data_IF_492274040947
#
_entry.id   IF_492274040947
#
_cell.length_a   1.000
_cell.length_b   1.000
_cell.length_c   1.000
_cell.angle_alpha   90.00
_cell.angle_beta   90.00
_cell.angle_gamma   90.00
#
_symmetry.space_group_name_H-M   'P 1'
#
loop_
_entity.id
_entity.type
_entity.pdbx_description
1 polymer ?
#
# COMPACT_ATOMS: atom_id res chain seq x y z
N UNK A 1 -2.19 18.62 -16.11
CA UNK A 1 -2.47 16.87 -16.41
C UNK A 1 -1.10 16.44 -15.67
N UNK A 2 -0.14 16.99 -15.48
CA UNK A 2 1.15 16.77 -14.87
C UNK A 2 0.96 15.72 -13.38
N UNK A 3 -0.18 16.02 -12.49
CA UNK A 3 -0.11 16.37 -11.24
C UNK A 3 -1.23 15.05 -10.78
N UNK A 4 -1.76 14.62 -11.81
CA UNK A 4 -2.61 12.99 -11.63
C UNK A 4 -1.40 11.84 -12.01
N UNK A 5 -0.62 12.19 -12.78
CA UNK A 5 0.42 11.69 -13.60
C UNK A 5 1.56 11.07 -12.26
N UNK A 6 1.88 12.46 -11.70
CA UNK A 6 2.48 12.42 -10.14
C UNK A 6 1.84 11.40 -9.23
N UNK A 7 0.56 11.68 -8.84
CA UNK A 7 -0.04 10.66 -7.98
C UNK A 7 -0.03 9.20 -8.27
N UNK A 8 -0.51 9.47 -9.89
CA UNK A 8 0.01 7.68 -10.62
C UNK A 8 1.17 7.44 -9.60
N UNK A 9 2.06 7.78 -10.41
CA UNK A 9 3.72 7.82 -10.17
C UNK A 9 3.86 7.22 -8.80
N UNK A 10 3.43 7.98 -7.57
CA UNK A 10 3.69 8.37 -6.26
C UNK A 10 2.65 6.71 -5.40
N UNK A 11 1.77 6.51 -6.36
CA UNK A 11 0.87 5.37 -6.15
C UNK A 11 1.90 3.90 -6.38
N UNK A 12 2.06 4.11 -7.89
CA UNK A 12 2.98 3.25 -8.24
C UNK A 12 4.22 2.36 -7.18
N UNK A 13 5.37 3.49 -7.30
CA UNK A 13 6.34 3.45 -6.36
C UNK A 13 6.08 3.19 -4.83
N UNK A 14 5.21 3.58 -4.41
CA UNK A 14 4.55 3.42 -3.02
C UNK A 14 4.21 1.92 -2.91
N UNK A 15 3.66 1.27 -3.79
CA UNK A 15 2.74 -0.28 -4.07
C UNK A 15 4.51 -0.94 -4.31
N UNK A 16 5.49 -0.76 -5.01
CA UNK A 16 6.50 -1.58 -5.21
C UNK A 16 7.44 -1.54 -3.86
N UNK A 17 7.48 -0.52 -3.45
CA UNK A 17 8.13 -0.57 -2.08
C UNK A 17 7.15 -1.56 -0.96
N UNK A 18 6.25 -1.39 -1.02
CA UNK A 18 5.32 -2.31 -0.09
C UNK A 18 5.43 -3.57 -0.36
N UNK A 19 5.74 -3.63 -1.66
CA UNK A 19 5.64 -5.17 -2.41
C UNK A 19 6.64 -6.04 -2.17
N UNK A 20 8.22 -4.89 -2.23
CA UNK A 20 9.21 -5.37 -2.03
C UNK A 20 9.72 -5.47 -0.92
N UNK A 21 9.25 -4.78 0.19
CA UNK A 21 9.08 -4.92 1.80
C UNK A 21 8.59 -6.56 2.28
N UNK A 22 7.61 -6.49 2.09
CA UNK A 22 6.70 -7.62 2.51
C UNK A 22 7.24 -9.13 1.78
N UNK A 23 7.34 -9.11 0.41
CA UNK A 23 8.21 -10.08 -0.23
C UNK A 23 9.49 -10.51 0.60
N UNK A 24 10.19 -9.57 1.26
CA UNK A 24 11.53 -9.91 1.47
C UNK A 24 11.03 -10.44 3.19
N UNK A 25 9.91 -10.02 3.95
CA UNK A 25 9.33 -10.87 5.36
C UNK A 25 8.82 -11.77 4.81
N UNK A 26 8.72 -12.16 3.52
CA UNK A 26 8.17 -13.15 3.46
C UNK A 26 9.45 -14.39 3.42
N UNK A 27 10.00 -14.01 2.38
CA UNK A 27 11.03 -14.97 1.97
C UNK A 27 12.38 -15.31 3.30
N UNK A 28 12.25 -14.00 4.26
CA UNK A 28 12.88 -14.75 5.32
C UNK A 28 11.96 -15.55 6.06
N UNK A 29 11.05 -16.42 5.32
CA UNK A 29 10.66 -17.59 6.05
C UNK A 29 9.93 -17.62 7.62
N UNK A 30 9.78 -15.94 8.17
CA UNK A 30 9.29 -15.71 9.47
C UNK A 30 8.11 -15.27 9.61
N UNK A 31 7.19 -15.16 8.10
CA UNK A 31 5.62 -14.60 8.20
C UNK A 31 5.60 -15.46 6.94
N UNK A 32 4.11 -15.77 6.24
CA UNK A 32 3.57 -15.83 5.33
C UNK A 32 2.96 -14.59 4.69
N UNK A 33 3.79 -13.59 4.66
CA UNK A 33 3.22 -12.51 3.95
C UNK A 33 3.29 -12.07 2.74
N UNK A 34 3.36 -13.40 2.15
CA UNK A 34 2.53 -13.22 0.62
C UNK A 34 1.65 -12.79 0.11
N UNK A 35 1.42 -11.41 0.22
CA UNK A 35 -0.01 -10.58 -0.23
C UNK A 35 -0.14 -10.56 -1.51
N UNK A 36 0.83 -10.82 -2.47
CA UNK A 36 0.38 -10.99 -3.96
C UNK A 36 -0.05 -12.42 -4.25
N UNK A 37 0.54 -13.08 -3.97
CA UNK A 37 0.01 -14.54 -4.03
C UNK A 37 -1.73 -14.49 -3.26
N UNK A 38 -1.83 -14.31 -2.25
CA UNK A 38 -3.41 -13.71 -1.24
C UNK A 38 -4.01 -13.39 -1.73
N UNK A 39 -4.29 -11.86 -2.88
CA UNK A 39 -4.85 -11.09 -3.45
C UNK A 39 -5.22 -12.06 -4.69
N UNK A 40 -4.17 -12.37 -5.19
CA UNK A 40 -4.51 -12.99 -7.18
C UNK A 40 -5.55 -14.29 -6.75
N UNK A 41 -5.28 -15.49 -5.24
CA UNK A 41 -5.66 -16.69 -5.27
C UNK A 41 -7.06 -16.25 -4.69
N UNK A 42 -7.49 -15.16 -4.46
CA UNK A 42 -8.64 -14.73 -4.24
C UNK A 42 -9.45 -14.91 -5.65
N UNK A 43 -9.35 -14.74 -6.41
CA UNK A 43 -9.41 -14.37 -7.44
C UNK A 43 -9.52 -16.16 -8.58
N UNK A 44 -8.50 -16.58 -8.83
CA UNK A 44 -7.76 -17.95 -9.36
C UNK A 44 -8.60 -19.24 -8.60
N UNK A 45 -8.41 -18.95 -7.68
CA UNK A 45 -8.37 -20.34 -6.38
C UNK A 45 -7.13 -21.04 -6.68
N UNK A 46 -6.21 -20.89 -6.82
CA UNK A 46 -5.20 -21.44 -7.58
C UNK A 46 -3.40 -20.84 -7.44
N UNK A 47 -2.67 -21.03 -6.87
CA UNK A 47 -1.63 -20.54 -6.26
C UNK A 47 -0.92 -20.52 -7.12
N UNK A 48 -0.64 -21.13 -8.28
CA UNK A 48 0.26 -21.55 -9.58
C UNK A 48 -0.56 -20.38 -10.57
N UNK A 49 -1.22 -19.97 -10.35
CA UNK A 49 -2.09 -18.96 -11.16
C UNK A 49 -2.15 -17.14 -10.59
N UNK A 50 -2.42 -17.22 -9.44
CA UNK A 50 -2.27 -16.17 -8.70
C UNK A 50 -1.38 -14.85 -8.29
N UNK A 51 -0.04 -15.19 -9.06
CA UNK A 51 0.84 -14.27 -9.21
C UNK A 51 0.15 -12.79 -9.75
N UNK A 52 -0.35 -13.36 -10.82
CA UNK A 52 -0.19 -12.26 -12.13
C UNK A 52 -1.34 -11.54 -11.67
N UNK A 53 -3.30 -11.97 -11.62
CA UNK A 53 -3.38 -10.98 -10.78
C UNK A 53 -3.77 -10.19 -9.53
N UNK A 54 -2.87 -10.86 -8.77
CA UNK A 54 -2.23 -10.47 -7.60
C UNK A 54 -1.02 -8.89 -7.65
N UNK A 55 -0.31 -9.02 -8.73
CA UNK A 55 0.36 -8.04 -9.17
C UNK A 55 -0.50 -6.83 -9.71
N UNK A 56 -1.14 -6.94 -10.43
CA UNK A 56 -2.10 -6.47 -11.18
C UNK A 56 -3.09 -5.52 -10.06
N UNK A 57 -4.07 -6.80 -9.57
CA UNK A 57 -4.75 -6.10 -8.36
C UNK A 57 -4.11 -4.90 -7.38
N UNK A 58 -2.82 -5.45 -7.03
CA UNK A 58 -1.92 -4.77 -5.81
C UNK A 58 -2.03 -3.22 -6.20
N UNK A 59 -1.35 -3.17 -7.70
CA UNK A 59 -1.12 -1.96 -8.54
C UNK A 59 -1.85 -1.19 -8.82
N UNK A 60 -3.17 -1.72 -9.24
CA UNK A 60 -4.45 -0.86 -9.12
C UNK A 60 -4.85 -0.11 -7.89
N UNK A 61 -5.22 -0.89 -7.06
CA UNK A 61 -5.40 -0.65 -5.69
C UNK A 61 -4.34 0.39 -4.92
N UNK A 62 -3.44 0.11 -5.04
CA UNK A 62 -2.23 1.10 -5.02
C UNK A 62 -2.03 2.36 -5.61
N UNK A 63 -2.58 2.43 -6.61
CA UNK A 63 -2.96 3.70 -7.55
C UNK A 63 -3.74 4.58 -6.90
N UNK A 64 -5.01 3.94 -6.88
CA UNK A 64 -5.99 4.41 -6.33
C UNK A 64 -6.09 4.97 -5.16
N UNK A 65 -5.70 4.60 -3.73
CA UNK A 65 -5.23 4.98 -3.00
C UNK A 65 -4.19 5.50 -2.65
N UNK A 66 -3.37 6.13 -3.35
CA UNK A 66 -2.54 7.46 -3.64
C UNK A 66 -3.06 8.75 -3.65
N UNK A 67 -4.54 8.56 -4.44
CA UNK A 67 -5.40 9.80 -4.61
C UNK A 67 -5.60 9.96 -2.76
N UNK A 68 -6.44 9.39 -2.05
CA UNK A 68 -6.59 9.76 -0.63
C UNK A 68 -5.49 10.43 -0.06
N UNK A 69 -4.01 9.26 -0.01
CA UNK A 69 -2.76 10.42 0.81
C UNK A 69 -2.33 11.12 0.01
N UNK A 70 -2.67 11.72 -1.49
CA UNK A 70 -2.02 12.74 -1.61
C UNK A 70 -3.15 14.27 -1.01
N UNK A 71 -4.21 14.00 -1.11
CA UNK A 71 -4.78 15.01 -0.73
C UNK A 71 -4.56 15.42 1.20
N UNK A 72 -4.36 14.25 1.95
CA UNK A 72 -4.20 14.22 3.51
C UNK A 72 -2.84 14.60 3.27
N UNK A 73 -2.08 14.61 2.73
CA UNK A 73 -0.11 15.09 2.64
C UNK A 73 -0.53 16.17 2.38
N UNK A 74 -1.16 16.76 0.98
CA UNK A 74 -1.02 18.19 1.33
C UNK A 74 -1.79 19.39 2.34
N UNK A 75 -2.71 18.86 3.47
CA UNK A 75 -2.93 19.55 4.64
C UNK A 75 -1.52 19.84 5.14
N UNK A 76 -0.56 18.68 5.29
CA UNK A 76 1.10 19.51 5.80
C UNK A 76 1.63 20.91 5.42
N UNK A 77 2.24 21.25 6.32
CA UNK A 77 3.68 21.86 5.70
C UNK A 77 3.84 22.01 4.16
N UNK A 78 4.01 22.74 3.67
CA UNK A 78 4.91 22.44 2.63
C UNK A 78 6.32 22.36 2.05
N UNK A 79 6.89 21.48 3.34
CA UNK A 79 8.18 20.90 3.06
C UNK A 79 8.28 19.19 3.05
N UNK A 80 9.65 19.04 2.41
CA UNK A 80 9.89 17.06 2.45
C UNK A 80 9.25 16.70 3.71
N UNK A 81 10.06 16.85 4.32
CA UNK A 81 10.16 15.96 5.96
C UNK A 81 8.60 16.11 6.42
N UNK A 82 7.69 16.96 6.36
CA UNK A 82 6.30 17.20 6.67
C UNK A 82 5.60 16.30 5.87
N UNK A 83 5.67 16.03 4.51
CA UNK A 83 5.30 15.07 3.44
C UNK A 83 5.19 13.84 3.94
N UNK A 84 6.75 13.21 3.93
CA UNK A 84 7.17 11.71 4.65
C UNK A 84 6.75 11.46 5.88
N UNK A 85 6.49 12.54 6.92
CA UNK A 85 6.30 12.38 8.27
C UNK A 85 4.45 12.12 7.92
N UNK A 86 3.85 12.87 7.54
CA UNK A 86 2.21 12.67 7.28
C UNK A 86 2.12 11.33 6.32
N UNK A 87 2.81 10.99 5.28
CA UNK A 87 2.58 10.03 4.45
C UNK A 87 2.75 8.56 5.38
N UNK A 88 3.81 8.62 6.29
CA UNK A 88 4.11 7.64 6.61
C UNK A 88 3.19 7.25 7.93
N UNK A 89 2.84 8.16 8.81
CA UNK A 89 1.73 8.20 9.79
C UNK A 89 0.37 8.24 9.06
N UNK A 90 -0.01 8.18 7.97
CA UNK A 90 -1.14 7.68 7.02
C UNK A 90 -0.96 5.98 6.67
N UNK A 91 0.35 6.05 6.40
CA UNK A 91 0.34 4.57 6.06
C UNK A 91 0.15 3.95 7.02
N UNK A 92 0.84 3.96 8.01
CA UNK A 92 0.47 3.23 9.61
C UNK A 92 -0.49 2.80 9.89
N UNK A 93 -1.59 3.92 10.19
CA UNK A 93 -3.25 3.71 10.31
C UNK A 93 -4.10 2.81 8.80
N UNK A 94 -3.25 3.07 7.76
CA UNK A 94 -4.32 2.27 6.58
C UNK A 94 -3.44 0.84 7.13
N UNK A 95 -2.68 0.88 7.42
CA UNK A 95 -1.77 -0.72 7.33
C UNK A 95 -2.49 -1.61 8.58
N UNK A 96 -3.26 -0.84 9.92
CA UNK A 96 -3.48 -1.29 10.83
C UNK A 96 -4.98 -1.48 10.30
N UNK A 97 -6.00 -0.53 9.55
CA UNK A 97 -7.04 -1.01 8.98
C UNK A 97 -7.01 -2.39 8.51
N UNK A 98 -5.98 -2.49 7.46
CA UNK A 98 -6.13 -3.37 6.45
C UNK A 98 -5.55 -4.85 7.58
N UNK A 99 -4.60 -4.32 8.37
CA UNK A 99 -4.36 -5.70 9.19
C UNK A 99 -5.30 -6.44 9.79
N UNK A 100 -6.25 -5.60 10.60
CA UNK A 100 -7.45 -5.92 11.04
C UNK A 100 -8.64 -6.34 10.37
N UNK A 101 -8.83 -6.02 9.37
CA UNK A 101 -9.99 -6.56 8.15
C UNK A 101 -9.14 -7.57 7.80
N UNK A 102 -8.12 -8.00 7.32
CA UNK A 102 -7.62 -9.43 6.72
C UNK A 102 -7.27 -10.32 8.02
N UNK A 103 -6.97 -10.20 8.69
CA UNK A 103 -7.14 -11.55 10.23
C UNK A 103 -8.50 -11.54 10.51
N UNK A 104 -9.53 -10.53 10.82
CA UNK A 104 -10.88 -10.94 11.24
C UNK A 104 -12.09 -10.93 10.31
N UNK A 105 -11.76 -10.46 8.57
CA UNK A 105 -12.95 -11.13 8.03
C UNK A 105 -12.52 -11.67 6.84
N UNK A 106 -10.97 -11.79 6.35
CA UNK A 106 -9.79 -11.64 4.54
C UNK A 106 -9.52 -13.26 5.46
N UNK A 107 -8.76 -13.33 6.12
CA UNK A 107 -8.28 -14.68 6.24
C UNK A 107 -9.35 -15.99 6.99
N UNK A 108 -10.58 -15.88 7.22
CA UNK A 108 -11.34 -16.77 7.84
C UNK A 108 -11.92 -17.29 6.58
N UNK A 109 -12.17 -16.79 5.36
CA UNK A 109 -12.89 -17.13 4.45
C UNK A 109 -11.94 -17.09 2.67
N UNK A 110 -10.53 -17.04 3.46
CA UNK A 110 -9.74 -17.51 2.22
C UNK A 110 -9.88 -18.77 1.43
N UNK A 111 -9.82 -18.63 0.08
CA UNK A 111 -10.36 -19.89 -0.47
C UNK A 111 -9.12 -20.89 -0.67
N UNK A 112 -7.55 -20.18 -0.42
CA UNK A 112 -7.15 -21.18 0.08
C UNK A 112 -6.59 -21.28 1.84
N UNK A 113 -6.15 -22.54 2.06
CA UNK A 113 -5.87 -22.94 3.79
C UNK A 113 -4.91 -22.30 4.11
N UNK A 114 -3.45 -22.19 3.32
CA UNK A 114 -2.05 -21.67 3.66
C UNK A 114 -2.64 -20.00 4.41
N UNK A 115 -3.60 -19.27 3.13
CA UNK A 115 -3.47 -17.96 3.66
C UNK A 115 -4.88 -17.66 4.50
N UNK A 116 -5.67 -18.81 5.31
CA UNK A 116 -6.84 -18.55 6.36
C UNK A 116 -5.75 -18.54 8.07
N UNK A 117 -4.58 -18.80 7.49
CA UNK A 117 -4.51 -18.69 9.18
C UNK A 117 -2.92 -18.00 9.10
N UNK A 118 -3.75 -16.32 8.45
CA UNK A 118 -2.63 -15.21 8.79
C UNK A 118 -3.26 -14.38 10.31
N UNK A 119 -2.38 -14.65 11.21
CA UNK A 119 -2.20 -14.11 12.43
C UNK A 119 -1.92 -12.76 12.50
N UNK A 120 -1.46 -12.27 13.93
CA UNK A 120 -1.03 -10.91 14.07
C UNK A 120 0.41 -10.55 13.44
N UNK A 121 0.97 -11.64 13.33
CA UNK A 121 2.66 -11.22 12.69
C UNK A 121 2.11 -11.00 10.83
N UNK A 122 0.91 -11.32 10.77
CA UNK A 122 0.94 -11.31 9.14
C UNK A 122 -0.11 -9.06 9.16
N UNK A 123 -0.48 -9.39 10.05
CA UNK A 123 -1.04 -8.08 10.51
C UNK A 123 0.19 -7.24 10.56
N UNK A 124 1.26 -7.25 11.32
CA UNK A 124 1.95 -6.62 11.78
C UNK A 124 3.05 -6.50 10.47
N UNK A 125 3.08 -7.32 9.55
CA UNK A 125 4.24 -7.26 8.70
C UNK A 125 3.39 -6.54 7.44
N UNK A 126 1.78 -6.13 7.34
CA UNK A 126 1.04 -5.20 6.56
C UNK A 126 1.14 -3.39 7.31
N UNK A 127 1.45 -3.82 8.40
CA UNK A 127 1.58 -2.37 9.06
C UNK A 127 2.97 -1.76 8.38
N UNK A 128 3.61 -2.64 8.94
CA UNK A 128 4.81 -2.40 8.25
C UNK A 128 5.07 -2.24 6.87
N UNK A 129 4.51 -2.72 5.67
CA UNK A 129 4.53 -2.56 4.66
C UNK A 129 3.77 -1.26 3.95
N UNK A 130 2.14 -0.99 4.90
CA UNK A 130 1.59 0.01 4.47
C UNK A 130 2.07 1.25 4.91
N UNK A 131 3.03 1.43 6.04
CA UNK A 131 4.12 2.42 6.92
C UNK A 131 5.02 2.30 5.41
N UNK A 132 5.63 1.86 4.88
CA UNK A 132 6.57 1.88 3.72
C UNK A 132 6.15 2.71 1.94
N UNK A 133 4.87 2.47 2.27
CA UNK A 133 3.98 2.62 1.07
C UNK A 133 3.55 3.73 1.01
N UNK A 134 3.71 4.27 2.46
CA UNK A 134 2.99 5.56 2.85
C UNK A 134 4.31 6.91 2.84
N UNK A 135 5.51 6.59 3.30
CA UNK A 135 6.67 6.93 3.00
C UNK A 135 7.19 7.02 1.57
N UNK A 136 7.04 6.12 0.86
CA UNK A 136 7.23 6.41 -0.54
C UNK A 136 6.36 6.95 -1.38
N UNK A 137 5.07 7.34 -0.99
CA UNK A 137 4.67 8.57 -1.70
C UNK A 137 4.45 9.73 -1.02
N UNK A 138 4.98 9.81 -0.01
CA UNK A 138 5.60 11.43 0.66
C UNK A 138 6.93 11.67 0.42
N UNK A 139 7.83 10.82 0.14
CA UNK A 139 8.88 11.33 -1.25
C UNK A 139 8.40 12.05 -2.18
N UNK A 140 8.01 10.91 -2.60
CA UNK A 140 7.69 11.42 -4.42
C UNK A 140 6.79 13.16 -4.49
N UNK A 141 5.43 12.99 -3.83
CA UNK A 141 4.93 14.32 -3.77
C UNK A 141 5.98 15.46 -3.21
N UNK A 142 6.56 14.87 -2.05
CA UNK A 142 7.46 16.28 -1.36
C UNK A 142 8.47 16.48 -2.21
N UNK A 143 9.20 15.67 -2.79
CA UNK A 143 10.07 16.27 -4.09
C UNK A 143 10.06 16.80 -5.02
N UNK A 144 8.66 16.75 -5.55
CA UNK A 144 7.83 16.91 -7.03
C UNK A 144 7.26 18.31 -6.00
N UNK A 145 7.00 19.28 -4.62
CA UNK A 145 6.75 20.25 -4.48
C UNK A 145 5.17 20.09 -4.71
N UNK A 146 4.63 19.16 -4.18
CA UNK A 146 3.29 18.79 -4.80
C UNK A 146 2.14 19.52 -4.00
N UNK A 147 1.49 20.02 -4.29
CA UNK A 147 0.34 21.51 -3.97
C UNK A 147 -0.82 21.35 -4.93
N UNK A 148 -1.74 20.44 -4.01
CA UNK A 148 -3.33 20.81 -4.45
C UNK A 148 -4.20 21.63 -4.76
N UNK A 149 -3.80 22.81 -4.60
CA UNK A 149 -3.95 23.84 -5.04
C UNK A 149 -4.09 24.50 -6.38
N UNK A 150 -2.83 24.20 -6.87
CA UNK A 150 -2.12 24.33 -8.03
C UNK A 150 -3.17 23.32 -9.17
N UNK A 151 -3.89 22.42 -8.34
CA UNK A 151 -4.24 20.99 -9.38
C UNK A 151 -6.14 21.98 -9.49
N UNK A 152 -6.76 22.65 -8.70
CA UNK A 152 -8.11 23.10 -9.18
C UNK A 152 -8.01 24.43 -9.59
N UNK A 153 -6.67 24.87 -9.56
CA UNK A 153 -6.69 26.31 -9.98
C UNK A 153 -7.02 27.84 -9.85
N UNK A 154 -7.18 27.26 -8.07
CA UNK A 154 -7.10 28.24 -6.97
C UNK A 154 -5.95 28.92 -6.40
N UNK A 155 -5.87 30.06 -6.53
CA UNK A 155 -4.66 31.28 -6.06
C UNK A 155 -5.32 31.28 -4.80
#
# INVERSE_FOLDING_TARGET
METIGLILLAGLIGTVCMSISMWSIHYAGSVNADMIRAIGSFFTKDMNKALVPGIITHIVFGIMFAFPYALIINLAPHVLIAYIVTGGALGFFHGYLVGFVLVALVAQRHPLEQFREAGISVAAAHVFGHLIYGVGVGVVLGLAGFNFRLVLGMN
#
